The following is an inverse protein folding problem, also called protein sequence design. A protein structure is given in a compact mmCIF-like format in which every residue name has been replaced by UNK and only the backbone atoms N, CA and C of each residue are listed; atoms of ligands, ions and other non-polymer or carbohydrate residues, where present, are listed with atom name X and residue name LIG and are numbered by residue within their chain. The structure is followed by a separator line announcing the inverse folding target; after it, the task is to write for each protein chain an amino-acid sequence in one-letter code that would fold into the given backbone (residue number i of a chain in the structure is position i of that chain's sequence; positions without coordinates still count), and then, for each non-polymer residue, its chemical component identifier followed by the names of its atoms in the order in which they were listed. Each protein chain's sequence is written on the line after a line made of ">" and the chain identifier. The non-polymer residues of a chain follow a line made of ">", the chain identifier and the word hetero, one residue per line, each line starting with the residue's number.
data_IF_253900127629
#
_entry.id   IF_253900127629
#
_cell.length_a   1.000
_cell.length_b   1.000
_cell.length_c   1.000
_cell.angle_alpha   90.00
_cell.angle_beta   90.00
_cell.angle_gamma   90.00
#
_symmetry.space_group_name_H-M   'P 1'
#
loop_
_entity.id
_entity.type
_entity.pdbx_description
1 polymer ?
#
# COMPACT_ATOMS: atom_id res chain seq x y z
N UNK A 1 -11.39 0.12 -14.43
CA UNK A 1 -11.90 -0.65 -12.55
C UNK A 1 -11.75 1.04 -12.03
N UNK A 2 -12.73 1.60 -11.15
CA UNK A 2 -12.43 2.69 -10.81
C UNK A 2 -11.77 2.92 -9.45
N UNK A 3 -11.36 3.51 -8.65
CA UNK A 3 -10.87 4.25 -7.64
C UNK A 3 -11.69 5.70 -7.28
N UNK A 4 -12.02 6.28 -6.24
CA UNK A 4 -12.47 7.76 -6.01
C UNK A 4 -11.30 7.96 -4.77
N UNK A 5 -10.98 9.52 -4.87
CA UNK A 5 -10.78 9.52 -3.67
C UNK A 5 -12.02 10.92 -3.04
N UNK A 6 -11.51 10.73 -2.06
CA UNK A 6 -13.16 11.60 -1.75
C UNK A 6 -12.39 13.24 -0.57
N UNK A 7 -12.79 14.47 -0.13
CA UNK A 7 -12.04 14.93 0.46
C UNK A 7 -13.19 15.82 1.40
N UNK A 8 -12.68 16.41 2.52
CA UNK A 8 -13.90 17.24 3.94
C UNK A 8 -14.28 18.42 3.55
N UNK A 9 -15.70 18.99 3.69
CA UNK A 9 -16.04 19.25 3.11
C UNK A 9 -16.03 20.75 3.96
N UNK A 10 -15.58 21.59 4.38
CA UNK A 10 -15.15 22.58 5.40
C UNK A 10 -14.92 22.24 6.87
N UNK A 11 -15.32 23.45 7.75
CA UNK A 11 -15.59 23.70 9.22
C UNK A 11 -16.87 23.58 9.45
N UNK A 12 -17.53 22.40 9.67
CA UNK A 12 -18.71 21.75 10.51
C UNK A 12 -19.45 20.45 10.22
N UNK A 13 -20.20 19.91 10.20
CA UNK A 13 -20.32 18.44 10.31
C UNK A 13 -19.73 17.87 8.96
N UNK A 14 -19.29 16.85 9.40
CA UNK A 14 -18.62 15.68 8.65
C UNK A 14 -19.09 15.26 7.32
N UNK A 15 -18.97 16.03 6.32
CA UNK A 15 -19.44 15.68 4.89
C UNK A 15 -18.16 15.90 4.03
N UNK A 16 -18.40 14.90 3.10
CA UNK A 16 -17.65 14.87 1.98
C UNK A 16 -17.60 14.87 1.08
N UNK A 17 -17.35 15.62 -0.17
CA UNK A 17 -17.26 15.60 -1.81
C UNK A 17 -16.33 14.96 -1.72
N UNK A 18 -16.55 14.40 -3.27
CA UNK A 18 -15.65 13.55 -4.68
C UNK A 18 -14.40 14.56 -4.81
N UNK A 19 -13.36 14.19 -5.09
CA UNK A 19 -11.98 14.79 -4.93
C UNK A 19 -12.06 14.57 -6.55
N UNK A 20 -11.72 13.50 -6.76
CA UNK A 20 -11.22 12.59 -7.76
C UNK A 20 -11.81 11.37 -8.20
N UNK A 21 -12.67 10.87 -8.95
CA UNK A 21 -12.61 9.50 -9.40
C UNK A 21 -11.81 9.31 -10.60
N UNK A 22 -11.03 7.98 -10.77
CA UNK A 22 -10.16 7.55 -11.66
C UNK A 22 -11.02 6.53 -12.34
N UNK A 23 -11.64 5.89 -13.53
CA UNK A 23 -12.35 4.94 -14.00
C UNK A 23 -11.61 3.85 -14.56
N UNK A 24 -10.20 4.51 -14.73
CA UNK A 24 -8.88 3.79 -15.97
C UNK A 24 -7.89 3.63 -14.85
N UNK A 25 -8.54 3.28 -13.23
CA UNK A 25 -7.30 3.11 -12.25
C UNK A 25 -6.46 1.93 -12.78
N UNK A 26 -7.38 0.42 -13.04
CA UNK A 26 -6.66 -0.76 -13.11
C UNK A 26 -7.63 -1.53 -14.37
N UNK A 27 -6.65 -2.56 -15.10
CA UNK A 27 -7.66 -2.61 -16.44
C UNK A 27 -8.28 -4.37 -15.83
N UNK A 28 -8.62 -4.54 -14.48
CA UNK A 28 -9.12 -5.67 -13.95
C UNK A 28 -9.98 -5.38 -12.61
N UNK A 29 -10.55 -5.97 -11.69
CA UNK A 29 -10.70 -5.56 -10.70
C UNK A 29 -9.47 -4.87 -9.58
N UNK A 30 -9.83 -3.95 -8.61
CA UNK A 30 -9.13 -3.40 -7.54
C UNK A 30 -9.71 -4.20 -6.11
N UNK A 31 -8.64 -5.01 -5.75
CA UNK A 31 -9.36 -6.04 -4.56
C UNK A 31 -8.48 -5.00 -3.31
N UNK A 32 -7.60 -4.05 -3.23
CA UNK A 32 -7.45 -3.38 -1.93
C UNK A 32 -6.67 -1.95 -2.36
N UNK A 33 -6.82 -1.65 -0.96
CA UNK A 33 -5.79 -0.18 -1.42
C UNK A 33 -5.79 0.29 0.25
N UNK A 34 -4.07 0.89 0.66
CA UNK A 34 -4.22 1.34 1.68
C UNK A 34 -3.20 2.67 1.39
N UNK A 35 -3.67 3.90 2.21
CA UNK A 35 -2.63 5.08 2.36
C UNK A 35 -1.38 4.94 2.39
N UNK A 36 -0.71 5.87 2.28
CA UNK A 36 0.75 5.93 2.46
C UNK A 36 0.83 6.82 4.08
N UNK A 37 1.80 6.42 5.06
CA UNK A 37 1.80 7.29 6.14
C UNK A 37 2.19 8.57 5.91
N UNK A 38 1.54 10.03 6.43
CA UNK A 38 2.01 10.98 6.57
C UNK A 38 2.53 11.28 5.23
N UNK A 39 2.61 10.90 3.73
CA UNK A 39 3.73 11.38 2.98
C UNK A 39 3.01 12.81 2.44
N UNK A 40 3.98 13.78 2.35
CA UNK A 40 3.83 14.94 1.71
C UNK A 40 4.54 15.15 0.30
N UNK A 41 4.06 14.19 -0.76
CA UNK A 41 2.78 14.87 -1.04
C UNK A 41 1.49 13.45 -0.76
N UNK A 42 0.69 13.60 -0.32
CA UNK A 42 -0.74 12.40 -0.09
C UNK A 42 -0.46 11.48 -0.96
N UNK A 43 -0.41 9.74 -0.64
CA UNK A 43 -0.32 8.95 -1.45
C UNK A 43 -1.17 7.48 -1.07
N UNK A 44 -1.17 7.30 -2.35
CA UNK A 44 -2.10 5.51 -1.82
C UNK A 44 -1.97 4.43 -2.87
N UNK A 45 -1.82 3.03 -2.20
CA UNK A 45 -1.56 1.88 -2.92
C UNK A 45 -2.96 1.18 -3.50
N UNK A 46 -3.52 0.78 -4.61
CA UNK A 46 -4.20 -0.05 -4.88
C UNK A 46 -3.69 -1.46 -5.48
N UNK A 47 -4.38 -2.37 -4.76
CA UNK A 47 -3.79 -3.52 -5.89
C UNK A 47 -4.85 -4.21 -6.60
N UNK A 48 -4.65 -4.67 -7.82
CA UNK A 48 -5.10 -5.19 -8.70
C UNK A 48 -4.82 -6.67 -9.17
N UNK A 49 -6.18 -7.50 -9.61
CA UNK A 49 -6.51 -8.21 -10.33
C UNK A 49 -5.79 -8.59 -11.68
N UNK A 50 -5.21 -7.32 -12.15
CA UNK A 50 -4.67 -7.54 -13.36
C UNK A 50 -2.96 -7.45 -13.09
N UNK A 51 -2.47 -7.80 -12.19
CA UNK A 51 -1.53 -8.30 -11.24
C UNK A 51 -0.40 -7.20 -11.01
N UNK A 52 -0.90 -6.36 -10.60
CA UNK A 52 -0.33 -4.19 -10.79
C UNK A 52 -0.35 -4.45 -9.10
N UNK A 53 0.48 -3.54 -8.62
CA UNK A 53 0.23 -2.22 -7.58
C UNK A 53 0.38 -0.90 -8.60
N UNK A 54 -0.29 0.02 -8.08
CA UNK A 54 -0.27 1.31 -8.33
C UNK A 54 -0.37 2.20 -7.57
N UNK A 55 0.74 3.00 -7.31
CA UNK A 55 0.95 3.93 -6.56
C UNK A 55 0.33 5.25 -6.91
N UNK A 56 -0.47 5.82 -6.16
CA UNK A 56 -1.32 7.26 -6.84
C UNK A 56 -0.49 8.44 -6.02
N UNK A 57 -0.04 9.46 -6.41
CA UNK A 57 0.56 10.63 -5.80
C UNK A 57 -0.19 11.75 -6.11
N UNK A 58 -1.00 13.04 -4.79
CA UNK A 58 -1.30 13.98 -4.64
C UNK A 58 -0.33 15.15 -5.40
N UNK A 59 -1.06 15.51 -6.21
CA UNK A 59 -0.38 16.92 -7.21
C UNK A 59 -1.30 18.28 -7.06
N UNK A 60 -0.87 18.94 -6.44
CA UNK A 60 -1.73 20.44 -6.21
C UNK A 60 -0.88 21.07 -7.50
N UNK A 61 -1.78 21.28 -8.48
CA UNK A 61 -1.83 22.82 -9.66
C UNK A 61 -1.05 23.88 -8.90
N UNK A 62 -0.60 25.02 -9.98
CA UNK A 62 -1.08 25.97 -10.03
C UNK A 62 -2.22 26.86 -9.51
N UNK A 63 -2.86 26.43 -10.02
CA UNK A 63 -4.73 26.91 -9.54
C UNK A 63 -4.98 26.13 -7.94
N UNK A 64 -4.55 25.49 -7.15
CA UNK A 64 -4.41 24.90 -6.23
C UNK A 64 -5.24 23.71 -6.23
N UNK A 65 -5.74 22.98 -6.91
CA UNK A 65 -6.49 22.07 -7.27
C UNK A 65 -5.43 20.81 -7.17
N UNK A 66 -5.81 19.82 -6.39
CA UNK A 66 -5.39 18.56 -5.62
C UNK A 66 -5.70 17.26 -6.95
N UNK A 67 -4.82 16.82 -7.40
CA UNK A 67 -5.04 15.95 -7.93
C UNK A 67 -4.34 15.00 -8.31
N UNK A 68 -4.78 13.29 -7.68
CA UNK A 68 -3.78 12.31 -7.89
C UNK A 68 -3.25 11.31 -9.06
N UNK A 69 -1.86 11.20 -9.20
CA UNK A 69 -1.92 10.96 -11.02
C UNK A 69 -0.73 9.86 -10.39
N UNK A 70 -0.60 8.65 -11.26
CA UNK A 70 0.09 7.52 -11.34
C UNK A 70 1.31 8.08 -11.19
N UNK A 71 1.96 7.87 -9.84
CA UNK A 71 3.63 7.64 -9.80
C UNK A 71 4.49 6.45 -9.75
N UNK A 72 3.68 5.36 -9.46
CA UNK A 72 4.93 4.06 -9.60
C UNK A 72 3.49 3.24 -9.78
N UNK A 73 4.19 1.64 -10.50
CA UNK A 73 3.70 0.90 -10.70
C UNK A 73 4.91 -0.58 -10.60
N UNK A 74 3.92 -1.42 -9.58
CA UNK A 74 5.07 -3.04 -9.05
C UNK A 74 4.29 -3.96 -10.09
N UNK A 75 5.06 -4.64 -10.68
CA UNK A 75 4.55 -5.69 -11.62
C UNK A 75 4.39 -7.04 -10.66
N UNK A 76 3.75 -7.79 -10.20
CA UNK A 76 3.67 -8.98 -9.04
C UNK A 76 3.63 -10.44 -10.22
N UNK A 77 3.33 -10.43 -11.49
CA UNK A 77 3.30 -11.34 -12.03
C UNK A 77 2.06 -12.36 -11.81
N UNK A 78 1.18 -12.36 -10.68
CA UNK A 78 0.30 -12.59 -10.16
C UNK A 78 -1.17 -11.56 -9.78
N UNK A 79 -2.32 -11.76 -9.61
CA UNK A 79 -3.35 -10.93 -8.96
C UNK A 79 -2.76 -10.64 -7.62
N UNK A 80 -2.77 -9.00 -7.17
CA UNK A 80 -2.39 -9.02 -6.12
C UNK A 80 -3.53 -8.86 -5.24
N UNK A 81 -3.86 -9.08 -3.76
CA UNK A 81 -4.65 -9.30 -3.47
C UNK A 81 -5.35 -8.83 -2.48
N UNK A 82 -3.42 -8.36 -1.42
CA UNK A 82 -4.06 -7.45 -0.12
C UNK A 82 -2.84 -6.30 0.11
N UNK A 83 -2.93 -5.47 -0.30
CA UNK A 83 -2.29 -4.24 -0.02
C UNK A 83 -1.88 -3.75 1.69
N UNK A 84 -1.00 -3.34 1.75
CA UNK A 84 -0.57 -2.21 3.28
C UNK A 84 0.50 -1.56 3.59
N UNK A 85 0.27 -0.52 4.04
CA UNK A 85 1.00 0.67 4.17
C UNK A 85 2.12 0.74 5.44
N UNK A 86 2.95 0.44 6.18
CA UNK A 86 3.65 0.70 7.19
C UNK A 86 2.95 2.11 7.66
N UNK A 87 2.65 2.48 9.05
CA UNK A 87 2.07 3.34 9.53
C UNK A 87 3.09 4.59 10.10
N UNK A 88 3.99 4.30 9.45
CA UNK A 88 5.01 5.61 9.71
C UNK A 88 6.16 5.36 8.64
N UNK A 89 7.40 6.21 8.66
CA UNK A 89 8.91 5.79 7.31
C UNK A 89 9.32 4.94 8.61
N UNK A 90 10.42 3.94 7.53
CA UNK A 90 11.40 3.77 7.92
C UNK A 90 12.80 4.21 8.42
N UNK A 91 13.70 3.37 9.58
CA UNK A 91 14.29 5.17 9.70
C UNK A 91 15.35 5.27 8.66
N UNK A 92 15.34 5.36 7.60
CA UNK A 92 15.84 5.55 5.87
C UNK A 92 15.49 6.35 5.79
N UNK A 93 14.24 7.10 6.22
CA UNK A 93 12.65 7.80 5.53
C UNK A 93 11.75 6.97 4.79
N UNK A 94 12.24 6.36 3.90
CA UNK A 94 11.65 5.67 2.95
C UNK A 94 10.28 4.92 3.42
N UNK A 95 9.40 4.79 2.76
CA UNK A 95 8.12 3.76 2.71
C UNK A 95 7.91 2.58 2.81
N UNK A 96 7.30 1.92 3.62
CA UNK A 96 7.12 0.27 3.44
C UNK A 96 5.74 -0.13 3.17
N UNK A 97 6.14 -0.78 2.14
CA UNK A 97 4.51 -1.30 1.34
C UNK A 97 4.56 -2.83 1.70
N UNK A 98 3.71 -3.33 2.21
CA UNK A 98 3.61 -5.28 1.84
C UNK A 98 2.37 -5.55 0.98
N UNK A 99 2.74 -6.57 0.49
CA UNK A 99 1.79 -6.62 -0.94
C UNK A 99 2.03 -8.27 -0.88
N UNK A 100 0.54 -8.85 -0.42
CA UNK A 100 -0.08 -10.14 -1.32
C UNK A 100 -0.90 -10.64 -2.45
N UNK A 101 -0.52 -11.71 -2.55
CA UNK A 101 -0.74 -12.46 -4.19
C UNK A 101 -1.92 -13.33 -3.48
N UNK A 102 -3.13 -14.05 -5.07
CA UNK A 102 -3.91 -14.78 -4.93
C UNK A 102 -3.17 -16.18 -4.62
N UNK A 103 -1.69 -16.15 -5.53
CA UNK A 103 -1.33 -17.33 -4.42
C UNK A 103 -0.29 -17.47 -3.10
N UNK A 104 -0.81 -16.65 -2.62
CA UNK A 104 0.23 -16.86 -1.28
C UNK A 104 1.51 -16.35 -0.98
N UNK A 105 2.02 -15.79 -2.16
CA UNK A 105 3.27 -15.23 -1.88
C UNK A 105 3.16 -13.49 -1.65
N UNK A 106 3.64 -13.45 -0.99
CA UNK A 106 4.25 -11.86 0.04
C UNK A 106 5.49 -11.27 -0.42
N UNK A 107 5.39 -10.05 -0.03
CA UNK A 107 6.76 -9.32 -0.56
C UNK A 107 6.38 -7.81 -0.19
N UNK A 108 7.57 -7.41 0.05
CA UNK A 108 8.08 -6.14 0.89
C UNK A 108 8.38 -5.36 -0.38
N UNK A 109 8.11 -4.00 -0.80
CA UNK A 109 8.66 -3.09 -1.37
C UNK A 109 8.69 -1.45 -0.45
N UNK A 110 10.17 -1.05 -1.01
CA UNK A 110 10.18 -0.28 -0.47
C UNK A 110 10.66 0.92 -1.07
N UNK A 111 9.86 2.08 -0.92
CA UNK A 111 9.64 3.81 -2.06
C UNK A 111 10.03 4.82 -1.21
N UNK A 112 10.54 5.38 -2.22
CA UNK A 112 11.14 6.66 -1.69
C UNK A 112 9.99 7.92 -1.23
N UNK A 113 10.03 8.26 -0.19
CA UNK A 113 8.96 9.12 0.19
C UNK A 113 8.82 10.53 -0.49
N UNK A 114 9.04 10.73 -1.13
CA UNK A 114 9.47 12.22 -1.75
C UNK A 114 8.78 11.77 -3.67
N UNK A 115 9.47 10.90 -4.24
CA UNK A 115 9.19 10.58 -5.76
C UNK A 115 8.35 9.16 -6.05
N UNK A 116 8.47 8.86 -4.77
CA UNK A 116 7.20 7.46 -4.54
C UNK A 116 7.86 6.13 -5.70
N UNK A 117 9.02 6.68 -5.97
CA UNK A 117 9.48 5.41 -7.06
C UNK A 117 9.88 4.19 -6.18
N UNK A 118 9.71 2.75 -6.48
CA UNK A 118 10.19 1.69 -5.80
C UNK A 118 11.77 1.78 -5.95
N UNK A 119 12.53 1.80 -4.59
CA UNK A 119 14.24 1.63 -3.98
C UNK A 119 14.04 0.28 -4.19
N UNK A 120 13.22 -1.15 -3.15
CA UNK A 120 13.79 -2.41 -3.22
C UNK A 120 12.33 -2.72 -3.24
N UNK A 121 12.52 -4.10 -3.49
CA UNK A 121 11.46 -5.24 -3.82
C UNK A 121 11.70 -6.89 -3.42
N UNK A 122 11.70 -6.89 -1.49
CA UNK A 122 11.92 -8.12 -1.36
C UNK A 122 11.02 -9.10 -1.37
N UNK A 123 10.44 -10.30 -1.79
CA UNK A 123 10.06 -11.61 -1.57
C UNK A 123 10.40 -11.79 -0.11
N UNK A 124 9.28 -12.30 0.56
CA UNK A 124 9.44 -13.11 1.64
C UNK A 124 9.97 -14.34 1.36
N UNK A 125 10.76 -15.50 1.94
CA UNK A 125 10.70 -16.73 2.16
C UNK A 125 10.27 -17.35 1.52
N UNK A 126 9.91 -18.42 1.34
CA UNK A 126 8.70 -19.50 0.65
C UNK A 126 8.10 -20.06 2.05
N UNK A 127 8.63 -20.28 3.01
CA UNK A 127 8.62 -21.19 4.08
C UNK A 127 7.29 -20.00 4.92
N UNK A 128 7.46 -19.36 4.96
CA UNK A 128 7.15 -17.71 5.63
C UNK A 128 5.37 -17.32 4.46
N UNK A 129 5.31 -17.75 3.45
CA UNK A 129 4.75 -17.59 2.66
C UNK A 129 3.20 -18.81 2.70
N UNK A 130 1.96 -17.62 2.47
CA UNK A 130 0.46 -19.02 2.87
C UNK A 130 0.49 -20.07 1.34
N UNK A 131 0.27 -20.85 1.53
CA UNK A 131 0.02 -21.75 0.82
C UNK A 131 -1.18 -21.83 -0.20
N UNK A 132 -1.93 -20.54 -0.04
CA UNK A 132 -3.46 -19.99 -0.40
C UNK A 132 -3.98 -18.43 -0.78
N UNK A 133 -4.28 -18.08 -0.66
CA UNK A 133 -4.76 -16.42 -1.36
C UNK A 133 -4.16 -15.93 0.34
N UNK A 134 -3.18 -14.45 0.01
CA UNK A 134 -3.27 -13.73 1.10
C UNK A 134 -4.76 -12.91 1.37
N UNK A 135 -5.59 -13.15 1.94
CA UNK A 135 -6.56 -12.36 1.90
C UNK A 135 -6.53 -10.78 2.69
N UNK A 136 -5.83 -10.70 3.42
CA UNK A 136 -5.48 -9.13 4.42
C UNK A 136 -4.05 -8.90 4.76
N UNK A 137 -3.27 -7.81 4.51
CA UNK A 137 -2.15 -7.31 5.54
C UNK A 137 -2.64 -5.99 6.24
N UNK A 138 -1.88 -6.52 7.37
CA UNK A 138 -2.03 -5.69 8.26
C UNK A 138 -0.56 -5.35 9.04
N UNK A 139 -0.18 -4.36 8.83
CA UNK A 139 1.21 -3.77 9.50
C UNK A 139 0.76 -3.41 11.03
N UNK A 140 1.63 -3.77 12.25
CA UNK A 140 1.63 -2.93 13.46
C UNK A 140 1.03 -1.78 13.83
N UNK A 141 0.39 -0.72 14.21
CA UNK A 141 0.10 0.48 14.34
C UNK A 141 1.71 0.46 15.10
N UNK A 142 1.80 1.68 14.55
CA UNK A 142 3.48 2.53 14.70
C UNK A 142 3.50 2.50 17.01
N UNK A 143 3.59 2.09 17.15
CA UNK A 143 3.91 2.48 18.50
C UNK A 143 5.83 3.37 18.61
N UNK A 144 5.74 4.69 18.87
CA UNK A 144 7.29 5.62 18.32
C UNK A 144 8.29 4.95 19.00
N UNK A 145 8.33 3.97 20.18
CA UNK A 145 9.65 3.67 20.45
C UNK A 145 9.76 2.40 20.34
N UNK A 146 9.00 1.49 19.66
CA UNK A 146 9.74 0.52 18.77
C UNK A 146 10.11 0.16 17.42
N UNK A 147 11.09 -0.07 17.41
CA UNK A 147 11.51 -0.38 16.19
C UNK A 147 11.38 -1.73 15.72
N UNK A 148 10.64 -2.59 16.22
CA UNK A 148 9.85 -3.91 15.43
C UNK A 148 8.69 -3.79 14.49
N UNK A 149 8.94 -4.53 13.68
CA UNK A 149 8.11 -4.40 12.55
C UNK A 149 7.04 -5.78 12.64
N UNK A 150 6.16 -5.13 13.08
CA UNK A 150 4.96 -6.37 12.57
C UNK A 150 4.55 -6.02 11.37
N UNK A 151 4.16 -7.84 10.63
CA UNK A 151 3.40 -7.92 10.01
C UNK A 151 2.11 -9.10 10.55
N UNK A 152 0.60 -8.48 10.52
CA UNK A 152 -0.55 -9.23 10.21
C UNK A 152 -0.62 -10.25 9.14
N UNK A 153 -1.07 -11.55 8.73
CA UNK A 153 -1.12 -11.60 7.44
C UNK A 153 -2.53 -12.86 7.42
N UNK A 154 -3.77 -12.77 7.32
CA UNK A 154 -4.87 -13.52 6.80
C UNK A 154 -4.71 -14.34 5.84
N UNK A 155 -5.23 -15.59 5.71
CA UNK A 155 -4.43 -16.54 4.68
C UNK A 155 -6.25 -17.19 4.95
N UNK A 156 -6.24 -17.53 3.13
CA UNK A 156 -7.61 -18.56 2.42
C UNK A 156 -7.40 -19.81 3.98
N UNK A 157 -6.34 -20.44 3.88
CA UNK A 157 -5.89 -21.74 4.53
C UNK A 157 -6.94 -21.47 5.98
N UNK A 158 -7.45 -20.88 6.52
CA UNK A 158 -8.21 -20.88 7.37
C UNK A 158 -6.83 -19.93 8.55
N UNK A 159 -6.12 -19.80 8.24
CA UNK A 159 -4.87 -19.02 9.16
C UNK A 159 -4.36 -17.29 9.41
N UNK A 160 -4.38 -17.38 10.30
CA UNK A 160 -3.70 -15.89 10.84
C UNK A 160 -2.21 -16.13 11.52
N UNK A 161 -1.46 -15.32 10.71
CA UNK A 161 -0.14 -15.29 10.88
C UNK A 161 0.77 -14.05 11.30
N UNK A 162 1.29 -13.38 12.62
CA UNK A 162 1.93 -12.72 12.75
C UNK A 162 3.78 -13.16 12.35
N UNK A 163 4.35 -11.95 11.64
CA UNK A 163 5.69 -12.09 11.47
C UNK A 163 6.60 -10.60 11.52
N UNK A 164 7.52 -11.21 12.16
CA UNK A 164 8.21 -9.82 12.67
C UNK A 164 9.71 -9.95 11.67
N UNK A 165 9.74 -8.62 10.94
CA UNK A 165 10.30 -8.23 9.83
C UNK A 165 11.75 -7.55 9.87
N UNK A 166 13.19 -8.05 10.95
CA UNK A 166 13.96 -7.21 11.62
C UNK A 166 14.66 -6.37 10.76
N UNK A 167 14.34 -7.01 9.27
CA UNK A 167 15.40 -6.68 8.27
C UNK A 167 15.15 -5.75 7.28
N UNK A 168 14.13 -4.68 7.58
CA UNK A 168 13.30 -3.82 6.60
C UNK A 168 14.67 -2.30 6.49
N UNK A 169 15.18 -2.28 7.26
CA UNK A 169 15.95 -0.86 7.27
C UNK A 169 17.49 -1.24 6.87
N UNK A 170 17.80 -2.69 6.23
CA UNK A 170 19.43 -3.12 6.01
C UNK A 170 19.16 -3.26 4.53
N UNK A 171 19.20 -2.59 3.94
CA UNK A 171 19.50 -2.81 2.59
C UNK A 171 20.46 -1.75 2.25
#
# INVERSE_FOLDING_TARGET
>A
MLWAVFERDGEGAPRYQLLQANPKGHSRMILDAAWAPSASPAAFATAGRDKKVRVWSAKTGGDGKTAFVQAAEVACGEPVTAVDFLGRSLANGALALAVGTESGKMSIHTLDATSLQVVSSTPLPEHLCLPTTVLQLAWRPADDDSQEYQLAVAGEDSSTRIYRLPGLVSA
#
